data_IF_158762655403
#
_entry.id   IF_158762655403
#
_cell.length_a   1.000
_cell.length_b   1.000
_cell.length_c   1.000
_cell.angle_alpha   90.00
_cell.angle_beta   90.00
_cell.angle_gamma   90.00
#
_symmetry.space_group_name_H-M   'P 1'
#
loop_
_entity.id
_entity.type
_entity.pdbx_description
1 polymer ?
#
# COMPACT_ATOMS: atom_id res chain seq x y z
N UNK A 1 16.50 -4.75 -1.07
CA UNK A 1 16.65 -4.22 -1.77
C UNK A 1 15.83 -2.78 -2.06
N UNK A 2 15.90 -1.67 -2.03
CA UNK A 2 15.52 -0.56 -1.28
C UNK A 2 15.39 0.48 -2.73
N UNK A 3 13.95 0.40 -2.45
CA UNK A 3 12.95 0.75 -3.39
C UNK A 3 13.31 2.50 -3.83
N UNK A 4 14.34 3.08 -3.46
CA UNK A 4 14.96 4.75 -3.02
C UNK A 4 15.56 4.63 -4.39
N UNK A 5 16.94 3.52 -4.20
CA UNK A 5 17.60 3.29 -5.52
C UNK A 5 17.50 3.19 -6.92
N UNK A 6 16.81 2.51 -6.85
CA UNK A 6 15.86 2.60 -8.73
C UNK A 6 15.41 3.68 -8.65
N UNK A 7 14.49 4.35 -7.94
CA UNK A 7 13.94 5.65 -8.37
C UNK A 7 15.04 7.05 -8.64
N UNK A 8 16.10 6.84 -8.17
CA UNK A 8 17.23 7.65 -7.79
C UNK A 8 17.62 7.40 -9.46
N UNK A 9 18.17 6.18 -9.62
CA UNK A 9 18.77 5.85 -11.09
C UNK A 9 17.84 6.07 -11.84
N UNK A 10 16.46 6.29 -12.18
CA UNK A 10 15.89 6.41 -12.92
C UNK A 10 15.75 7.85 -13.49
N UNK A 11 15.73 8.86 -12.30
CA UNK A 11 15.78 10.39 -12.04
C UNK A 11 17.30 10.68 -12.78
N UNK A 12 17.82 10.51 -12.36
CA UNK A 12 19.47 10.71 -13.01
C UNK A 12 19.57 10.06 -14.60
N UNK A 13 19.16 9.18 -15.19
CA UNK A 13 18.24 8.95 -16.18
C UNK A 13 18.06 9.77 -17.17
N UNK A 14 16.39 10.14 -16.93
CA UNK A 14 15.62 11.10 -17.11
C UNK A 14 16.52 12.45 -17.54
N UNK A 15 17.48 12.90 -16.34
CA UNK A 15 17.49 14.64 -16.52
C UNK A 15 18.75 14.63 -17.43
N UNK A 16 19.45 13.11 -17.35
CA UNK A 16 20.53 13.02 -18.51
C UNK A 16 20.03 13.11 -20.15
N UNK A 17 19.03 12.54 -20.27
CA UNK A 17 18.25 12.65 -21.70
C UNK A 17 17.91 14.07 -21.69
N UNK A 18 16.95 14.64 -20.65
CA UNK A 18 16.65 15.94 -21.04
C UNK A 18 17.52 16.95 -21.59
N UNK A 19 18.84 16.88 -20.76
CA UNK A 19 20.34 17.64 -20.89
C UNK A 19 20.92 17.49 -22.41
N UNK A 20 21.05 16.42 -22.59
CA UNK A 20 21.26 16.29 -24.53
C UNK A 20 19.68 16.66 -25.52
N UNK A 21 18.74 16.18 -25.21
CA UNK A 21 17.66 17.01 -25.96
C UNK A 21 17.76 18.71 -25.91
N UNK A 22 17.73 19.37 -24.90
CA UNK A 22 17.98 20.78 -24.68
C UNK A 22 19.32 21.21 -25.63
N UNK A 23 20.42 20.38 -25.79
CA UNK A 23 21.90 21.15 -25.94
C UNK A 23 21.15 20.56 -27.66
N UNK A 24 20.86 19.99 -28.08
CA UNK A 24 20.79 19.43 -29.64
C UNK A 24 19.42 20.18 -30.05
N UNK A 25 18.63 20.39 -29.56
CA UNK A 25 17.72 21.86 -29.93
C UNK A 25 18.37 23.19 -29.90
N UNK A 26 19.69 23.46 -29.28
CA UNK A 26 20.22 24.51 -29.38
C UNK A 26 21.27 24.64 -29.77
N UNK A 27 21.58 23.75 -30.54
CA UNK A 27 22.87 23.59 -31.65
C UNK A 27 22.75 24.49 -32.73
N UNK A 28 23.38 25.10 -33.12
CA UNK A 28 23.56 25.82 -34.56
C UNK A 28 23.05 25.44 -35.41
N UNK A 29 21.85 25.46 -36.07
CA UNK A 29 21.86 25.30 -37.21
C UNK A 29 22.90 25.43 -38.94
N UNK A 30 24.09 25.26 -39.05
CA UNK A 30 25.22 25.04 -39.70
C UNK A 30 24.03 24.43 -41.24
N UNK A 31 23.71 26.04 -42.26
CA UNK A 31 23.46 25.29 -43.72
C UNK A 31 23.91 25.21 -44.26
N UNK A 32 23.72 23.91 -45.01
CA UNK A 32 25.01 23.55 -46.05
C UNK A 32 25.65 24.11 -47.22
N UNK A 33 26.08 24.80 -47.19
CA UNK A 33 27.33 25.31 -48.92
C UNK A 33 28.20 25.16 -48.83
N UNK A 34 28.82 24.23 -49.83
CA UNK A 34 30.58 24.06 -49.99
C UNK A 34 31.61 24.59 -49.55
N UNK A 35 32.79 23.95 -49.55
CA UNK A 35 33.07 22.56 -50.17
C UNK A 35 35.03 22.80 -49.64
N UNK A 36 35.56 21.44 -49.49
CA UNK A 36 36.78 21.52 -49.39
C UNK A 36 37.75 20.99 -48.40
N UNK A 37 37.14 20.32 -47.05
CA UNK A 37 38.08 19.40 -46.61
C UNK A 37 37.65 17.80 -46.03
N UNK A 38 37.94 16.71 -46.28
CA UNK A 38 37.53 15.33 -46.61
C UNK A 38 37.91 14.89 -45.03
N UNK A 39 36.41 15.27 -44.33
CA UNK A 39 36.25 14.97 -43.28
C UNK A 39 36.72 13.18 -43.61
N UNK A 40 37.24 12.23 -42.48
CA UNK A 40 37.20 10.90 -42.39
C UNK A 40 35.77 10.39 -42.33
N UNK A 41 35.40 9.55 -43.11
CA UNK A 41 34.28 8.71 -43.09
C UNK A 41 34.71 7.49 -41.70
N UNK A 42 34.46 8.04 -40.82
CA UNK A 42 34.14 7.51 -39.20
C UNK A 42 33.44 6.46 -39.54
N UNK A 43 34.25 5.13 -39.73
CA UNK A 43 33.37 3.79 -39.79
C UNK A 43 32.70 3.79 -38.67
N UNK A 44 31.30 3.72 -38.75
CA UNK A 44 30.38 3.64 -37.43
C UNK A 44 30.87 1.61 -37.43
N UNK A 45 30.69 0.82 -38.51
CA UNK A 45 30.91 -0.74 -38.56
C UNK A 45 31.06 -1.48 -37.42
N UNK A 46 31.81 -0.69 -36.38
CA UNK A 46 32.74 -1.45 -35.06
C UNK A 46 31.70 -1.01 -33.64
N UNK A 47 31.03 0.12 -33.79
CA UNK A 47 30.04 0.54 -32.89
C UNK A 47 28.59 -0.36 -32.90
N UNK A 48 28.81 -0.39 -34.45
CA UNK A 48 27.03 -1.28 -34.35
C UNK A 48 27.90 -2.44 -34.15
N UNK A 49 28.61 -3.26 -34.39
CA UNK A 49 28.83 -4.67 -34.28
C UNK A 49 28.44 -4.90 -32.62
N UNK A 50 29.57 -3.90 -32.14
CA UNK A 50 29.87 -4.03 -30.51
C UNK A 50 28.62 -4.00 -30.03
N UNK A 51 27.39 -3.24 -30.70
CA UNK A 51 26.00 -2.82 -29.91
C UNK A 51 25.00 -4.33 -30.37
N UNK A 52 25.24 -4.73 -31.26
CA UNK A 52 24.90 -6.14 -31.88
C UNK A 52 24.91 -7.32 -31.11
N UNK A 53 26.41 -7.26 -30.60
CA UNK A 53 27.19 -8.41 -29.99
C UNK A 53 26.59 -8.12 -28.43
N UNK A 54 26.79 -6.98 -27.93
CA UNK A 54 26.29 -6.90 -26.29
C UNK A 54 24.10 -7.14 -26.15
N UNK A 55 23.73 -6.78 -27.44
CA UNK A 55 22.59 -7.27 -27.38
C UNK A 55 22.21 -8.89 -27.28
N UNK A 56 22.64 -9.67 -28.33
CA UNK A 56 22.66 -10.96 -28.19
C UNK A 56 23.22 -11.55 -27.02
N UNK A 57 24.08 -10.51 -26.23
CA UNK A 57 24.41 -11.53 -25.23
C UNK A 57 23.68 -11.13 -23.85
N UNK A 58 23.27 -10.09 -23.84
CA UNK A 58 21.80 -9.82 -22.92
C UNK A 58 20.56 -10.63 -23.17
N UNK A 59 20.14 -11.01 -24.69
CA UNK A 59 19.13 -11.87 -24.26
C UNK A 59 19.62 -13.07 -24.37
N UNK A 60 20.57 -13.24 -24.39
CA UNK A 60 21.31 -15.35 -23.99
C UNK A 60 21.28 -15.16 -22.45
N UNK A 61 21.33 -13.58 -21.93
CA UNK A 61 21.13 -13.70 -20.46
C UNK A 61 20.05 -14.23 -19.61
N UNK A 62 19.18 -13.01 -20.18
CA UNK A 62 17.58 -13.21 -20.05
C UNK A 62 17.06 -14.24 -20.45
N UNK A 63 17.71 -14.84 -21.56
CA UNK A 63 17.02 -16.98 -21.91
C UNK A 63 17.30 -17.55 -20.75
N UNK A 64 18.41 -17.50 -20.13
CA UNK A 64 18.56 -18.41 -19.45
C UNK A 64 18.80 -18.07 -17.92
N UNK A 65 18.46 -17.06 -17.52
CA UNK A 65 17.60 -16.59 -16.40
C UNK A 65 16.17 -16.93 -16.22
N UNK A 66 15.41 -16.69 -17.20
CA UNK A 66 14.16 -17.35 -17.68
C UNK A 66 13.75 -18.82 -17.31
N UNK A 67 14.38 -19.42 -17.99
CA UNK A 67 14.95 -21.17 -18.03
C UNK A 67 15.11 -21.47 -16.89
N UNK A 68 16.10 -21.00 -15.62
CA UNK A 68 16.27 -21.27 -14.62
C UNK A 68 14.64 -21.55 -13.56
N UNK A 69 14.20 -20.16 -13.94
CA UNK A 69 13.56 -19.29 -13.18
C UNK A 69 12.10 -20.58 -13.36
N UNK A 70 11.63 -21.15 -14.77
CA UNK A 70 10.72 -21.89 -15.03
C UNK A 70 10.88 -23.38 -14.87
N UNK A 71 12.18 -24.01 -14.57
CA UNK A 71 13.10 -25.01 -14.22
C UNK A 71 12.54 -25.15 -12.11
N UNK A 72 13.43 -23.94 -11.61
CA UNK A 72 12.68 -23.57 -10.40
C UNK A 72 10.89 -23.99 -9.77
N UNK A 73 10.22 -23.29 -10.85
CA UNK A 73 8.64 -23.37 -10.45
C UNK A 73 7.97 -24.85 -10.87
N UNK A 74 8.63 -25.07 -11.97
CA UNK A 74 8.24 -26.83 -12.00
C UNK A 74 8.56 -27.87 -11.15
N UNK A 75 9.87 -27.65 -10.62
CA UNK A 75 10.14 -28.70 -9.65
C UNK A 75 9.78 -28.25 -8.19
N UNK A 76 9.21 -26.61 -7.75
CA UNK A 76 8.51 -26.36 -6.56
C UNK A 76 6.88 -27.24 -6.55
N UNK A 77 6.65 -26.80 -8.14
CA UNK A 77 4.84 -27.68 -8.30
C UNK A 77 4.91 -28.83 -7.74
N UNK A 78 5.57 -29.34 -8.50
CA UNK A 78 5.93 -31.06 -9.06
C UNK A 78 6.13 -31.51 -7.47
N UNK A 79 6.81 -30.53 -6.25
CA UNK A 79 6.92 -30.93 -4.98
C UNK A 79 5.72 -30.94 -4.35
N UNK A 80 4.95 -29.93 -4.63
CA UNK A 80 3.47 -29.63 -3.55
C UNK A 80 2.92 -30.47 -4.35
N UNK A 81 2.61 -30.62 -5.76
CA UNK A 81 1.90 -32.25 -6.05
C UNK A 81 1.74 -33.28 -5.62
N UNK A 82 2.76 -33.88 -5.26
CA UNK A 82 3.59 -35.27 -4.36
C UNK A 82 3.16 -34.50 -2.78
N UNK A 83 3.07 -34.11 -2.05
CA UNK A 83 2.83 -33.71 -1.11
C UNK A 83 0.84 -33.70 -0.68
N UNK A 84 0.66 -33.17 -1.75
CA UNK A 84 -0.80 -33.24 -1.96
C UNK A 84 -1.40 -34.96 -1.96
N UNK A 85 -0.53 -35.33 -3.01
CA UNK A 85 -0.73 -36.99 -3.00
C UNK A 85 -0.76 -37.68 -2.03
N UNK A 86 0.36 -37.78 -1.55
CA UNK A 86 0.80 -38.11 -0.12
C UNK A 86 -0.43 -37.93 1.05
N UNK A 87 -0.62 -36.56 1.16
CA UNK A 87 -1.74 -36.47 2.44
C UNK A 87 -3.15 -36.87 1.61
N UNK A 88 -3.40 -37.07 0.65
CA UNK A 88 -4.35 -37.50 0.21
C UNK A 88 -4.92 -39.40 0.17
N UNK A 89 -3.75 -39.54 0.49
CA UNK A 89 -3.20 -40.91 0.12
C UNK A 89 -3.46 -41.58 1.82
N UNK A 90 -2.90 -40.92 2.62
CA UNK A 90 -2.38 -41.12 3.94
C UNK A 90 -3.94 -40.74 4.56
N UNK A 91 -5.45 -39.76 3.92
CA UNK A 91 -6.27 -40.06 4.46
C UNK A 91 -7.19 -40.98 4.41
N UNK A 92 -7.09 -41.86 2.56
CA UNK A 92 -7.63 -42.87 2.33
C UNK A 92 -7.50 -43.91 2.80
N UNK A 93 -5.78 -44.08 3.60
CA UNK A 93 -5.83 -45.26 3.97
C UNK A 93 -6.27 -45.60 5.78
N UNK A 94 -5.89 -44.32 6.53
CA UNK A 94 -6.56 -43.73 7.51
C UNK A 94 -8.37 -44.33 7.15
N UNK A 95 -8.89 -44.15 6.45
CA UNK A 95 -10.37 -44.61 6.23
C UNK A 95 -10.63 -46.20 6.25
N UNK A 96 -9.43 -46.76 5.92
CA UNK A 96 -9.54 -48.15 5.60
C UNK A 96 -9.25 -48.69 6.67
N UNK A 97 -8.12 -48.92 7.21
CA UNK A 97 -7.28 -49.35 8.30
C UNK A 97 -8.81 -49.40 9.69
N UNK A 98 -9.92 -48.42 9.54
CA UNK A 98 -11.13 -48.53 10.52
C UNK A 98 -12.03 -49.69 10.56
N UNK A 99 -11.71 -50.46 9.83
CA UNK A 99 -12.66 -51.41 9.07
C UNK A 99 -12.55 -52.71 9.83
N UNK A 100 -11.55 -53.18 10.43
CA UNK A 100 -10.88 -54.62 10.86
C UNK A 100 -10.42 -54.68 11.76
N UNK A 101 -10.79 -54.20 13.06
CA UNK A 101 -10.67 -54.72 14.38
C UNK A 101 -11.22 -54.74 15.95
N UNK A 102 -11.76 -55.51 16.34
CA UNK A 102 -12.17 -55.64 17.35
C UNK A 102 -12.30 -54.51 18.69
N UNK A 103 -13.37 -54.18 18.98
CA UNK A 103 -13.16 -52.94 20.18
C UNK A 103 -12.93 -53.04 21.46
N UNK A 104 -11.82 -52.75 21.96
CA UNK A 104 -11.25 -52.25 23.48
C UNK A 104 -11.76 -51.00 23.51
N UNK A 105 -12.73 -51.15 24.76
CA UNK A 105 -13.74 -50.24 25.20
C UNK A 105 -12.18 -49.11 25.79
N UNK A 106 -12.13 -48.24 25.11
CA UNK A 106 -11.33 -46.79 25.20
C UNK A 106 -12.88 -45.43 25.47
N UNK A 107 -12.93 -45.04 26.69
CA UNK A 107 -13.23 -44.15 26.80
C UNK A 107 -12.95 -42.97 26.15
N UNK A 108 -13.58 -43.03 24.49
CA UNK A 108 -12.87 -41.83 23.60
C UNK A 108 -14.36 -41.04 23.49
N UNK A 109 -13.80 -39.61 23.62
CA UNK A 109 -14.67 -39.01 23.11
C UNK A 109 -14.18 -38.19 21.67
N UNK A 110 -14.82 -39.39 20.62
CA UNK A 110 -14.59 -39.30 19.25
C UNK A 110 -15.82 -38.30 19.02
N UNK A 111 -15.47 -36.97 18.72
CA UNK A 111 -16.31 -36.33 17.92
C UNK A 111 -16.87 -36.98 17.08
N UNK A 112 -17.88 -37.68 16.93
CA UNK A 112 -18.06 -38.30 15.58
C UNK A 112 -19.24 -36.99 15.13
N UNK A 113 -18.40 -36.13 13.71
CA UNK A 113 -19.35 -35.50 13.05
C UNK A 113 -19.83 -35.59 11.68
N UNK A 114 -20.32 -37.30 12.00
CA UNK A 114 -21.42 -37.82 11.50
C UNK A 114 -22.85 -37.43 12.37
N UNK A 115 -22.81 -37.34 13.29
CA UNK A 115 -24.40 -37.06 13.93
C UNK A 115 -24.89 -35.50 13.78
N UNK A 116 -25.75 -35.65 12.87
CA UNK A 116 -26.41 -34.53 12.43
C UNK A 116 -26.63 -33.41 13.04
N UNK A 117 -27.01 -33.42 14.62
CA UNK A 117 -27.39 -33.16 15.34
C UNK A 117 -26.12 -32.27 15.91
N UNK A 118 -24.50 -32.50 16.01
CA UNK A 118 -23.16 -31.85 16.65
C UNK A 118 -22.93 -30.70 14.92
N UNK A 119 -23.22 -31.89 13.66
CA UNK A 119 -22.75 -30.57 12.77
C UNK A 119 -23.61 -29.08 12.51
N UNK A 120 -24.81 -29.56 13.09
CA UNK A 120 -26.11 -28.56 13.23
C UNK A 120 -25.50 -27.40 13.66
N UNK A 121 -25.13 -28.10 15.19
CA UNK A 121 -24.99 -27.09 16.44
C UNK A 121 -23.58 -26.52 16.10
N UNK A 122 -22.70 -27.30 15.85
CA UNK A 122 -21.08 -26.37 15.24
C UNK A 122 -21.60 -25.19 13.42
N UNK A 123 -22.63 -25.70 12.64
CA UNK A 123 -22.52 -24.78 11.64
C UNK A 123 -23.68 -23.49 12.50
N UNK A 124 -24.98 -24.14 13.50
CA UNK A 124 -25.02 -22.59 14.00
C UNK A 124 -24.97 -21.76 15.00
N UNK A 125 -23.31 -22.32 15.39
CA UNK A 125 -22.42 -21.57 16.38
C UNK A 125 -21.38 -21.05 15.05
N UNK A 126 -21.49 -21.40 14.11
CA UNK A 126 -20.51 -20.67 12.99
C UNK A 126 -21.29 -19.57 12.64
N UNK A 127 -22.65 -19.94 12.39
CA UNK A 127 -23.44 -18.69 12.31
C UNK A 127 -23.64 -17.33 13.07
N UNK A 128 -23.59 -17.80 14.55
CA UNK A 128 -23.97 -16.94 15.17
C UNK A 128 -22.76 -16.37 15.45
N UNK A 129 -21.27 -17.20 15.36
CA UNK A 129 -20.22 -16.21 15.71
C UNK A 129 -19.61 -14.90 14.57
N UNK A 130 -19.88 -15.98 13.14
CA UNK A 130 -19.52 -14.82 12.04
C UNK A 130 -20.37 -13.49 12.09
N UNK A 131 -21.63 -13.51 12.62
CA UNK A 131 -22.73 -12.22 12.64
C UNK A 131 -22.13 -11.59 13.99
N UNK A 132 -21.69 -11.75 14.80
CA UNK A 132 -20.88 -11.30 16.00
C UNK A 132 -19.66 -10.77 15.65
N UNK A 133 -18.92 -11.28 14.79
CA UNK A 133 -17.27 -10.64 14.28
C UNK A 133 -18.09 -9.60 13.55
N UNK A 134 -18.85 -9.99 12.35
CA UNK A 134 -19.18 -8.79 11.46
C UNK A 134 -20.13 -7.58 11.99
N UNK A 135 -20.78 -7.84 13.32
CA UNK A 135 -21.32 -6.89 13.38
C UNK A 135 -20.59 -5.60 14.52
N UNK A 136 -19.25 -6.40 14.78
CA UNK A 136 -18.13 -5.53 15.82
C UNK A 136 -17.40 -4.84 14.46
N UNK A 137 -17.00 -5.68 13.23
CA UNK A 137 -16.42 -4.84 12.65
C UNK A 137 -16.91 -3.53 12.29
N UNK A 138 -18.63 -3.92 12.17
CA UNK A 138 -19.13 -2.61 11.14
C UNK A 138 -19.23 -1.40 12.38
N UNK A 139 -19.34 -2.17 13.22
CA UNK A 139 -19.56 -0.80 14.75
C UNK A 139 -18.22 -0.03 14.53
N UNK A 140 -17.47 -0.96 14.33
CA UNK A 140 -15.54 -0.71 14.77
C UNK A 140 -15.35 0.26 13.51
N UNK A 141 -15.59 0.30 12.33
CA UNK A 141 -16.04 1.20 11.34
C UNK A 141 -16.58 2.41 10.89
N UNK A 142 -17.80 2.40 11.78
CA UNK A 142 -18.62 3.54 11.91
C UNK A 142 -18.46 4.46 12.75
N UNK A 143 -17.54 3.69 14.09
CA UNK A 143 -16.89 4.82 15.32
C UNK A 143 -15.86 5.05 14.37
N UNK A 144 -15.28 4.85 13.59
CA UNK A 144 -13.75 5.25 13.04
C UNK A 144 -14.29 5.90 11.94
N UNK A 145 -15.23 6.28 11.41
CA UNK A 145 -15.74 7.75 9.84
C UNK A 145 -16.11 8.39 11.07
N UNK A 146 -16.98 8.28 12.30
CA UNK A 146 -17.67 9.39 12.84
C UNK A 146 -16.25 9.91 13.38
N UNK A 147 -15.18 9.73 13.86
CA UNK A 147 -14.20 10.30 14.46
C UNK A 147 -13.44 10.98 13.19
N UNK A 148 -13.07 10.56 12.19
CA UNK A 148 -12.58 10.42 11.04
C UNK A 148 -13.20 12.08 10.22
N UNK A 149 -14.84 12.02 10.40
CA UNK A 149 -15.31 13.25 9.78
C UNK A 149 -15.64 14.30 11.31
N UNK A 150 -15.34 13.83 12.44
CA UNK A 150 -15.29 15.49 13.62
C UNK A 150 -14.19 15.93 13.21
N UNK A 151 -12.67 15.20 13.35
CA UNK A 151 -11.39 15.46 12.28
C UNK A 151 -11.33 16.58 11.49
N UNK A 152 -12.36 15.85 10.42
CA UNK A 152 -12.38 16.76 8.95
C UNK A 152 -12.98 18.19 9.19
N UNK A 153 -13.91 17.85 9.91
CA UNK A 153 -14.95 19.61 10.26
C UNK A 153 -13.90 20.59 11.50
N UNK A 154 -12.97 20.04 11.88
CA UNK A 154 -12.22 20.75 12.71
C UNK A 154 -10.99 21.68 12.25
N UNK A 155 -10.73 20.36 11.25
CA UNK A 155 -9.25 20.86 10.23
C UNK A 155 -9.53 21.97 9.65
N UNK A 156 -10.97 21.50 8.93
CA UNK A 156 -11.34 22.64 7.43
C UNK A 156 -12.00 23.82 8.67
N UNK A 157 -12.38 24.06 10.13
CA UNK A 157 -12.28 25.52 10.56
C UNK A 157 -11.27 25.58 11.14
N UNK A 158 -10.16 25.26 11.22
CA UNK A 158 -8.80 25.75 11.47
C UNK A 158 -8.07 26.21 10.59
N UNK A 159 -8.44 26.29 8.90
CA UNK A 159 -8.42 26.70 7.43
C UNK A 159 -9.14 28.03 7.93
N UNK A 160 -10.19 28.52 7.89
CA UNK A 160 -10.81 29.40 8.22
C UNK A 160 -11.90 28.88 6.94
N UNK A 161 -11.63 28.02 6.08
CA UNK A 161 -12.51 27.85 4.88
C UNK A 161 -12.16 26.56 4.03
N UNK A 162 -12.19 25.55 3.09
CA UNK A 162 -11.88 24.99 2.11
C UNK A 162 -12.29 24.82 1.03
N UNK A 163 -11.38 25.05 -0.41
CA UNK A 163 -11.44 25.01 -1.47
C UNK A 163 -11.78 23.26 -1.94
N UNK A 164 -11.94 23.51 -3.27
CA UNK A 164 -12.44 21.94 -3.65
C UNK A 164 -11.64 20.91 -3.56
N UNK A 165 -10.21 22.24 -3.96
CA UNK A 165 -9.08 21.01 -4.21
C UNK A 165 -8.87 20.37 -2.81
N UNK A 166 -8.80 21.12 -1.38
CA UNK A 166 -8.71 21.02 0.40
C UNK A 166 -9.40 19.85 0.26
N UNK A 167 -10.26 19.60 -0.27
CA UNK A 167 -11.78 18.63 0.06
C UNK A 167 -11.37 17.41 -0.42
N UNK A 168 -11.07 17.34 -1.71
CA UNK A 168 -10.82 16.14 -2.55
C UNK A 168 -9.28 15.63 -1.94
N UNK A 169 -8.38 16.57 -1.59
CA UNK A 169 -6.85 16.20 -0.69
C UNK A 169 -7.20 15.33 0.77
N UNK A 170 -7.83 15.83 1.23
CA UNK A 170 -8.66 15.16 2.80
C UNK A 170 -9.32 14.13 2.73
N UNK A 171 -10.22 14.34 1.24
CA UNK A 171 -10.59 12.96 1.19
C UNK A 171 -9.58 11.64 0.35
N UNK A 172 -8.57 12.17 0.10
CA UNK A 172 -7.46 10.90 -0.14
C UNK A 172 -6.75 10.33 0.63
N UNK A 173 -6.83 11.43 1.68
CA UNK A 173 -5.81 11.28 3.24
C UNK A 173 -6.63 10.68 3.73
N UNK A 174 -8.07 10.41 3.98
CA UNK A 174 -8.93 10.01 5.08
C UNK A 174 -9.48 8.71 4.61
N UNK A 175 -9.44 8.48 3.29
CA UNK A 175 -10.79 7.39 2.90
C UNK A 175 -9.81 6.75 1.46
N UNK A 176 -8.96 7.10 0.85
CA UNK A 176 -8.40 6.42 -0.01
C UNK A 176 -6.51 6.10 0.31
N UNK A 177 -5.97 6.50 0.72
CA UNK A 177 -4.96 6.43 0.58
C UNK A 177 -4.29 6.76 2.46
N UNK A 178 -5.14 6.17 3.05
CA UNK A 178 -4.86 6.35 4.69
C UNK A 178 -3.99 6.33 5.07
N UNK A 179 -3.13 7.90 5.33
CA UNK A 179 -1.72 8.09 6.13
C UNK A 179 -2.20 8.74 7.32
N UNK A 180 -1.92 8.10 8.70
CA UNK A 180 -2.26 8.42 9.69
C UNK A 180 -0.94 9.06 9.88
N UNK A 181 0.29 9.21 9.77
CA UNK A 181 1.38 10.45 10.03
C UNK A 181 0.55 11.70 9.44
N UNK A 182 0.07 12.09 8.43
CA UNK A 182 -0.50 13.31 7.80
C UNK A 182 -2.13 13.25 8.35
N UNK A 183 -2.90 12.33 9.21
CA UNK A 183 -4.13 12.79 10.08
C UNK A 183 -3.64 12.95 11.02
N UNK A 184 -2.45 12.63 12.32
CA UNK A 184 -1.91 12.93 13.31
C UNK A 184 -1.70 14.42 13.24
N UNK A 185 -0.72 14.73 12.54
CA UNK A 185 -0.76 16.18 11.99
C UNK A 185 -1.66 17.21 12.00
N UNK A 186 -2.68 16.48 10.90
CA UNK A 186 -3.88 17.52 11.14
C UNK A 186 -4.57 17.61 12.21
N UNK A 187 -4.53 16.51 12.94
CA UNK A 187 -4.94 16.65 13.95
C UNK A 187 -4.54 17.68 15.42
N UNK A 188 -3.01 17.66 15.22
CA UNK A 188 -2.26 18.31 15.81
C UNK A 188 -2.58 19.96 15.59
N UNK A 189 -2.81 20.25 14.42
CA UNK A 189 -3.36 21.58 13.22
C UNK A 189 -4.29 22.03 14.06
N UNK A 190 -5.70 21.06 14.30
CA UNK A 190 -6.54 21.61 14.65
C UNK A 190 -6.45 21.56 16.20
N UNK A 191 -5.94 20.71 16.97
CA UNK A 191 -5.73 21.55 18.56
C UNK A 191 -5.21 22.50 19.23
N UNK A 192 -3.77 23.05 18.36
CA UNK A 192 -3.18 23.85 18.06
C UNK A 192 -4.27 25.17 18.04
N UNK A 193 -5.34 25.18 16.75
CA UNK A 193 -6.25 26.29 16.61
C UNK A 193 -7.21 26.60 17.60
N UNK A 194 -7.69 25.44 18.11
CA UNK A 194 -8.71 25.24 19.08
C UNK A 194 -8.28 25.77 20.41
N UNK A 195 -7.05 25.25 20.78
CA UNK A 195 -6.55 26.41 22.03
C UNK A 195 -6.20 27.49 22.11
N UNK A 196 -5.75 27.71 20.98
CA UNK A 196 -5.33 29.57 20.49
C UNK A 196 -6.77 30.40 20.38
N UNK A 197 -8.07 29.71 20.11
CA UNK A 197 -8.90 30.40 20.03
C UNK A 197 -9.99 29.99 21.43
N UNK A 198 -9.67 28.94 22.43
CA UNK A 198 -9.63 29.16 24.00
C UNK A 198 -8.99 30.31 24.94
N UNK A 199 -7.89 30.26 24.74
CA UNK A 199 -6.88 31.12 24.62
C UNK A 199 -7.43 32.62 24.50
N UNK A 200 -7.74 32.95 23.37
CA UNK A 200 -8.73 34.28 23.26
C UNK A 200 -9.28 34.92 23.73
N UNK A 201 -10.62 33.44 24.17
CA UNK A 201 -11.82 33.45 24.33
C UNK A 201 -11.87 33.93 25.95
N UNK A 202 -10.67 33.09 26.36
CA UNK A 202 -10.57 32.80 28.12
C UNK A 202 -9.90 34.74 28.98
N UNK A 203 -9.06 35.32 27.56
CA UNK A 203 -8.55 36.52 27.60
C UNK A 203 -9.66 37.64 27.88
N UNK A 204 -10.07 37.41 26.50
CA UNK A 204 -11.49 38.76 26.20
C UNK A 204 -12.75 38.39 27.84
N UNK A 205 -12.83 37.48 27.73
CA UNK A 205 -13.63 37.06 29.35
C UNK A 205 -13.18 37.91 30.69
N UNK A 206 -11.52 37.64 30.66
CA UNK A 206 -10.94 38.20 31.72
C UNK A 206 -10.76 39.78 31.98
N UNK A 207 -10.71 40.33 30.65
CA UNK A 207 -10.64 41.79 29.97
C UNK A 207 -12.15 42.54 30.61
N UNK A 208 -13.53 41.49 30.14
CA UNK A 208 -14.44 42.27 30.62
C UNK A 208 -14.97 42.14 31.66
N UNK A 209 -14.26 41.09 32.09
CA UNK A 209 -14.81 41.00 34.14
C UNK A 209 -13.92 42.28 34.81
N UNK A 210 -12.95 42.60 34.24
CA UNK A 210 -12.15 43.82 35.27
C UNK A 210 -12.59 44.90 34.58
N UNK A 211 -13.04 45.38 33.28
CA UNK A 211 -14.30 46.31 32.77
C UNK A 211 -15.29 46.20 33.65
N UNK A 212 -16.05 45.06 33.91
CA UNK A 212 -17.17 45.20 34.93
C UNK A 212 -17.10 45.73 36.23
N UNK A 213 -16.27 45.09 36.93
CA UNK A 213 -15.45 45.35 37.96
C UNK A 213 -14.94 47.21 38.24
N UNK A 214 -14.41 47.60 37.45
CA UNK A 214 -13.73 49.09 37.53
C UNK A 214 -15.37 49.84 37.32
N UNK A 215 -16.42 49.33 36.49
CA UNK A 215 -17.65 50.52 36.15
C UNK A 215 -18.34 50.28 37.64
N UNK A 216 -18.55 49.00 38.59
CA UNK A 216 -18.88 49.06 39.42
C UNK A 216 -18.45 49.71 40.88
N UNK A 217 -17.15 49.62 40.66
CA UNK A 217 -16.53 50.66 42.06
C UNK A 217 -16.52 52.01 41.94
N UNK A 218 -16.97 52.53 40.84
CA UNK A 218 -17.15 53.96 39.98
C UNK A 218 -18.30 54.27 40.51
N UNK A 219 -19.25 54.13 40.82
CA UNK A 219 -20.69 54.14 41.20
C UNK A 219 -21.39 54.16 42.45
#
# INVERSE_FOLDING_TARGET
MDNNEVYALFEDIKNGLKGINDRLENAPKVSNSQSGEQAPVMDLAPIKDLFDSSAKEHQTQTKALLTKYAEAEVKTSNRILHLLRDLNESFVRSSEERKDEPQEYIHRHCFDIRSSKVFSLLVGMGVVCSLSIWGNIELWQSKRQYADDALKFRVIRSWGGCDANHILWMNDVFDIRRDEETIERLRQVADGYDKKLKSLSDSLMQEKLQVEQITNNKK
#
